data_IF_451550229414
#
_entry.id   IF_451550229414
#
_cell.length_a   1.000
_cell.length_b   1.000
_cell.length_c   1.000
_cell.angle_alpha   90.00
_cell.angle_beta   90.00
_cell.angle_gamma   90.00
#
_symmetry.space_group_name_H-M   'P 1'
#
loop_
_entity.id
_entity.type
_entity.pdbx_description
1 polymer ?
#
# COMPACT_ATOMS: atom_id res chain seq x y z
N UNK A 1 1.89 -3.01 -62.96
CA UNK A 1 2.17 -2.98 -64.26
C UNK A 1 3.96 -3.62 -64.81
N UNK A 2 4.17 -4.91 -64.85
CA UNK A 2 5.03 -5.34 -65.08
C UNK A 2 6.92 -5.49 -64.69
N UNK A 3 7.10 -6.30 -64.51
CA UNK A 3 7.91 -7.91 -65.00
C UNK A 3 8.46 -8.38 -63.78
N UNK A 4 8.40 -9.57 -63.32
CA UNK A 4 8.96 -11.11 -64.31
C UNK A 4 10.15 -10.71 -64.47
N UNK A 5 10.95 -11.62 -63.51
CA UNK A 5 11.45 -12.66 -64.00
C UNK A 5 13.05 -13.52 -63.97
N UNK A 6 12.48 -14.47 -63.57
CA UNK A 6 13.47 -15.98 -62.76
C UNK A 6 14.38 -15.83 -63.36
N UNK A 7 15.52 -16.62 -62.79
CA UNK A 7 17.11 -17.22 -62.85
C UNK A 7 17.03 -18.40 -62.28
N UNK A 8 17.11 -19.75 -62.83
CA UNK A 8 17.46 -20.68 -61.78
C UNK A 8 18.46 -21.19 -62.51
N UNK A 9 19.51 -22.10 -61.62
CA UNK A 9 20.88 -22.85 -61.83
C UNK A 9 21.17 -23.46 -60.79
N UNK A 10 20.88 -25.01 -60.91
CA UNK A 10 21.00 -26.05 -60.21
C UNK A 10 23.04 -26.52 -61.38
N UNK A 11 22.93 -27.38 -60.40
CA UNK A 11 24.57 -28.39 -60.22
C UNK A 11 25.51 -28.33 -58.87
N UNK A 12 24.63 -29.15 -58.46
CA UNK A 12 24.77 -31.08 -58.70
C UNK A 12 26.34 -32.04 -58.93
N UNK A 13 27.02 -32.12 -58.00
CA UNK A 13 28.40 -32.95 -57.79
C UNK A 13 27.96 -33.72 -56.65
N UNK A 14 27.04 -35.13 -56.46
CA UNK A 14 27.83 -36.40 -56.08
C UNK A 14 28.60 -36.53 -54.68
N UNK A 15 28.14 -37.49 -54.05
CA UNK A 15 28.80 -38.88 -53.50
C UNK A 15 29.47 -38.32 -51.82
N UNK A 16 29.83 -39.19 -50.89
CA UNK A 16 29.68 -40.39 -50.99
C UNK A 16 28.29 -40.32 -48.93
N UNK A 17 27.97 -41.87 -48.88
CA UNK A 17 27.33 -41.62 -48.24
C UNK A 17 28.48 -43.26 -47.35
N UNK A 18 28.44 -42.94 -46.46
CA UNK A 18 29.41 -43.60 -45.73
C UNK A 18 28.19 -44.35 -44.51
N UNK A 19 27.28 -45.24 -44.77
CA UNK A 19 27.04 -46.12 -43.53
C UNK A 19 27.59 -47.17 -42.61
N UNK A 20 28.12 -46.61 -41.29
CA UNK A 20 28.66 -46.76 -40.56
C UNK A 20 27.65 -47.50 -39.21
N UNK A 21 27.19 -48.93 -39.33
CA UNK A 21 27.00 -49.52 -38.52
C UNK A 21 27.87 -49.94 -37.54
N UNK A 22 27.41 -49.72 -36.16
CA UNK A 22 28.66 -49.63 -34.92
C UNK A 22 27.48 -49.85 -33.95
N UNK A 23 26.97 -51.10 -33.43
CA UNK A 23 26.18 -51.65 -32.02
C UNK A 23 27.06 -50.49 -30.86
N UNK A 24 26.63 -49.92 -30.21
CA UNK A 24 27.53 -49.06 -28.78
C UNK A 24 26.34 -48.92 -27.89
N UNK A 25 25.87 -49.70 -27.72
CA UNK A 25 24.75 -49.85 -26.28
C UNK A 25 25.42 -48.95 -25.35
N UNK A 26 25.52 -47.34 -25.00
CA UNK A 26 25.52 -46.74 -24.47
C UNK A 26 24.45 -45.90 -23.56
N UNK A 27 24.60 -46.70 -22.33
CA UNK A 27 23.37 -46.29 -21.60
C UNK A 27 22.50 -45.06 -21.26
N UNK A 28 21.39 -44.83 -21.71
CA UNK A 28 20.58 -43.79 -20.96
C UNK A 28 20.97 -43.57 -19.73
N UNK A 29 22.03 -42.59 -19.24
CA UNK A 29 22.39 -42.49 -17.79
C UNK A 29 20.72 -41.55 -17.59
N UNK A 30 19.97 -42.62 -16.56
CA UNK A 30 19.12 -42.12 -15.61
C UNK A 30 19.52 -40.76 -15.23
N UNK A 31 19.66 -39.67 -15.96
CA UNK A 31 19.44 -38.22 -15.49
C UNK A 31 18.72 -38.26 -13.63
N UNK A 32 19.63 -38.52 -13.01
CA UNK A 32 19.27 -37.63 -11.88
C UNK A 32 18.33 -36.96 -11.67
N UNK A 33 16.68 -37.11 -11.64
CA UNK A 33 15.82 -36.00 -11.29
C UNK A 33 15.86 -34.70 -9.66
N UNK A 34 17.41 -35.13 -9.51
CA UNK A 34 17.59 -34.71 -8.07
C UNK A 34 18.26 -33.61 -7.98
N UNK A 35 17.45 -32.33 -8.16
CA UNK A 35 17.92 -30.53 -7.81
C UNK A 35 17.09 -29.60 -8.61
N UNK A 36 16.12 -30.27 -8.52
CA UNK A 36 14.46 -28.88 -8.94
C UNK A 36 14.78 -28.47 -7.05
N UNK A 37 15.20 -27.25 -6.54
CA UNK A 37 14.83 -26.93 -5.61
C UNK A 37 13.31 -26.93 -5.30
N UNK A 38 13.50 -27.28 -3.80
CA UNK A 38 11.90 -27.79 -3.23
C UNK A 38 10.97 -26.56 -4.05
N UNK A 39 9.94 -26.54 -4.63
CA UNK A 39 8.68 -25.81 -4.63
C UNK A 39 8.58 -25.10 -3.58
N UNK A 40 8.44 -23.78 -3.35
CA UNK A 40 7.99 -23.27 -2.11
C UNK A 40 6.60 -23.20 -2.25
N UNK A 41 5.87 -24.02 -1.35
CA UNK A 41 4.53 -23.67 -1.95
C UNK A 41 3.95 -22.79 -0.82
N UNK A 42 3.65 -21.08 -1.71
CA UNK A 42 3.31 -20.65 -0.64
C UNK A 42 2.11 -20.58 0.42
N UNK A 43 1.97 -20.08 1.22
CA UNK A 43 0.71 -20.59 2.24
C UNK A 43 -0.73 -19.24 1.37
N UNK A 44 -1.18 -20.05 1.28
CA UNK A 44 -2.80 -19.67 0.14
C UNK A 44 -3.93 -19.89 1.32
N UNK A 45 -4.43 -18.53 1.88
CA UNK A 45 -5.37 -18.40 2.78
C UNK A 45 -6.39 -17.50 2.40
N UNK A 46 -7.45 -17.97 2.69
CA UNK A 46 -9.41 -16.97 2.36
C UNK A 46 -9.68 -16.37 3.60
N UNK A 47 -9.64 -15.19 3.05
CA UNK A 47 -10.01 -14.02 4.15
C UNK A 47 -11.65 -13.25 4.09
N UNK A 48 -12.55 -14.12 4.64
CA UNK A 48 -13.77 -13.88 4.95
C UNK A 48 -14.49 -12.41 4.71
N UNK A 49 -15.30 -11.55 4.10
CA UNK A 49 -15.64 -10.50 3.72
C UNK A 49 -15.58 -9.55 5.04
N UNK A 50 -16.19 -10.61 6.36
CA UNK A 50 -16.68 -10.09 7.78
C UNK A 50 -14.93 -10.09 8.56
N UNK A 51 -14.39 -10.78 8.06
CA UNK A 51 -12.92 -11.01 8.83
C UNK A 51 -12.11 -9.73 7.93
N UNK A 52 -12.23 -9.36 7.27
CA UNK A 52 -11.36 -8.10 6.32
C UNK A 52 -10.76 -7.46 7.06
N UNK A 53 -11.79 -6.50 7.75
CA UNK A 53 -11.09 -5.72 8.92
C UNK A 53 -10.65 -6.12 10.06
N UNK A 54 -10.44 -7.44 11.00
CA UNK A 54 -9.84 -8.21 11.48
C UNK A 54 -8.46 -8.34 10.83
N UNK A 55 -7.88 -8.63 9.98
CA UNK A 55 -7.03 -8.54 8.97
C UNK A 55 -5.87 -7.61 8.95
N UNK A 56 -7.09 -6.57 8.78
CA UNK A 56 -6.38 -5.22 8.59
C UNK A 56 -5.93 -4.82 10.28
N UNK A 57 -6.70 -5.22 10.89
CA UNK A 57 -6.19 -4.60 12.28
C UNK A 57 -5.30 -5.13 12.71
N UNK A 58 -4.83 -6.36 12.68
CA UNK A 58 -3.60 -7.58 13.12
C UNK A 58 -2.30 -6.77 12.60
N UNK A 59 -2.49 -6.09 10.72
CA UNK A 59 -1.38 -6.30 10.20
C UNK A 59 -1.13 -4.86 10.98
N UNK A 60 -2.08 -3.80 10.99
CA UNK A 60 -1.96 -2.86 11.84
C UNK A 60 -1.37 -2.70 13.22
N UNK A 61 -1.74 -3.42 14.33
CA UNK A 61 -1.19 -3.97 15.66
C UNK A 61 0.12 -4.62 15.04
N UNK A 62 0.73 -5.19 14.29
CA UNK A 62 2.05 -5.01 14.26
C UNK A 62 3.17 -4.73 14.02
N UNK A 63 2.53 -3.38 13.22
CA UNK A 63 3.67 -2.52 12.30
C UNK A 63 3.48 -1.01 13.38
N UNK A 64 2.13 -1.23 14.42
CA UNK A 64 2.50 -0.26 15.49
C UNK A 64 3.35 -0.93 16.66
N UNK A 65 3.26 -2.29 17.30
CA UNK A 65 4.07 -3.07 17.90
C UNK A 65 5.69 -2.57 17.43
N UNK A 66 6.14 -2.60 16.14
CA UNK A 66 7.26 -3.24 15.67
C UNK A 66 8.17 -1.70 15.40
N UNK A 67 7.02 -0.30 15.42
CA UNK A 67 7.76 0.82 15.48
C UNK A 67 7.25 1.88 16.24
N UNK A 68 6.73 0.85 17.71
CA UNK A 68 6.46 1.98 18.61
C UNK A 68 5.92 3.25 18.74
N UNK A 69 4.45 3.24 17.30
CA UNK A 69 3.54 4.41 17.11
C UNK A 69 2.09 4.28 16.81
N UNK A 70 1.25 4.96 17.03
CA UNK A 70 -0.11 5.35 17.22
C UNK A 70 -0.92 4.25 16.24
N UNK A 71 -2.04 3.76 15.85
CA UNK A 71 -2.33 2.88 14.84
C UNK A 71 -2.90 4.15 13.31
N UNK A 72 -2.82 5.24 13.94
CA UNK A 72 -3.11 6.15 12.41
C UNK A 72 -1.43 6.53 11.74
N UNK A 73 -0.55 6.55 12.83
CA UNK A 73 1.06 6.75 12.21
C UNK A 73 1.17 5.48 11.36
N UNK A 74 0.91 4.63 11.92
CA UNK A 74 0.95 2.66 11.09
C UNK A 74 0.32 2.43 10.17
N UNK A 75 -1.38 2.70 9.60
CA UNK A 75 -2.16 2.98 8.66
C UNK A 75 -1.71 4.01 7.83
N UNK A 76 -1.07 5.05 7.84
CA UNK A 76 0.02 6.49 6.96
C UNK A 76 0.81 5.55 6.71
N UNK A 77 2.08 4.75 7.10
CA UNK A 77 2.67 4.00 6.63
C UNK A 77 2.51 2.60 5.52
N UNK A 78 1.46 2.32 6.25
CA UNK A 78 1.01 1.17 5.34
C UNK A 78 0.48 1.26 4.19
N UNK A 79 -0.27 2.13 3.89
CA UNK A 79 -0.77 2.50 3.02
C UNK A 79 0.69 3.14 2.20
N UNK A 80 1.06 4.11 2.79
CA UNK A 80 2.57 4.66 1.98
C UNK A 80 3.27 3.48 1.12
N UNK A 81 3.35 2.18 1.97
CA UNK A 81 4.00 1.15 1.41
C UNK A 81 2.91 -0.28 0.75
N UNK A 82 1.84 0.46 0.38
CA UNK A 82 1.09 -0.77 -0.54
C UNK A 82 0.60 -2.15 0.54
N UNK A 83 0.35 -1.52 1.94
CA UNK A 83 0.38 -2.71 2.67
C UNK A 83 1.40 -4.17 2.22
N UNK A 84 2.44 -3.68 1.82
CA UNK A 84 3.96 -4.69 1.46
C UNK A 84 4.75 -4.56 3.11
N UNK A 85 4.53 -5.81 3.88
CA UNK A 85 5.45 -5.52 5.26
C UNK A 85 6.78 -5.96 5.00
N UNK A 86 7.00 -6.81 3.79
CA UNK A 86 8.50 -7.03 3.58
C UNK A 86 9.23 -5.74 3.14
N UNK A 87 8.71 -5.16 2.30
CA UNK A 87 9.51 -3.76 1.79
C UNK A 87 9.35 -2.86 3.15
N UNK A 88 8.40 -2.83 4.07
CA UNK A 88 8.66 -2.29 4.93
C UNK A 88 9.50 -2.57 6.27
N UNK A 89 9.80 -3.80 6.27
CA UNK A 89 11.23 -4.15 6.93
C UNK A 89 12.62 -3.96 6.04
N UNK A 90 12.73 -4.19 5.01
CA UNK A 90 13.58 -3.94 4.29
C UNK A 90 13.63 -2.69 4.40
N UNK A 91 13.09 -1.34 4.32
CA UNK A 91 13.13 0.09 4.57
C UNK A 91 13.48 0.24 5.78
N UNK A 92 12.92 -0.62 6.85
CA UNK A 92 13.55 -0.05 8.07
C UNK A 92 14.55 -0.03 8.71
N UNK A 93 15.15 -0.81 8.03
CA UNK A 93 16.73 -1.74 8.22
C UNK A 93 18.12 -0.46 7.28
N UNK A 94 17.35 -0.21 6.45
CA UNK A 94 17.96 0.51 5.28
C UNK A 94 17.99 1.76 5.51
N UNK A 95 16.97 2.88 6.04
CA UNK A 95 16.57 4.09 6.02
C UNK A 95 16.40 4.58 7.35
N UNK A 96 15.77 3.63 8.52
CA UNK A 96 15.90 4.02 9.57
C UNK A 96 14.25 4.32 9.56
N UNK A 97 13.66 4.51 11.09
CA UNK A 97 12.06 4.40 11.45
C UNK A 97 12.12 6.17 10.87
N UNK A 98 12.75 6.93 11.41
CA UNK A 98 12.41 8.56 11.37
C UNK A 98 11.92 8.85 9.82
N UNK A 99 13.08 8.55 9.09
CA UNK A 99 13.14 8.44 7.93
C UNK A 99 11.48 8.09 7.07
N UNK A 100 11.46 6.90 7.47
CA UNK A 100 9.91 6.13 7.15
C UNK A 100 9.24 6.75 7.45
N UNK A 101 8.66 7.70 8.19
CA UNK A 101 7.51 8.15 9.15
C UNK A 101 7.49 9.75 8.71
N UNK A 102 8.39 10.17 8.30
CA UNK A 102 8.89 11.51 7.55
C UNK A 102 8.22 11.09 5.99
N UNK A 103 8.81 10.27 5.41
CA UNK A 103 7.87 10.37 3.75
C UNK A 103 6.49 9.87 3.82
N UNK A 104 6.53 8.70 4.87
CA UNK A 104 4.93 8.55 4.80
C UNK A 104 3.94 9.90 5.06
N UNK A 105 4.78 11.00 5.54
CA UNK A 105 4.03 11.97 6.15
C UNK A 105 3.32 12.05 7.69
N UNK A 106 3.86 11.16 8.06
CA UNK A 106 3.76 11.20 9.61
C UNK A 106 4.52 12.22 10.45
N UNK A 107 4.09 13.29 10.78
CA UNK A 107 4.49 14.51 11.35
C UNK A 107 4.51 13.89 13.03
N UNK A 108 5.90 13.41 13.51
CA UNK A 108 6.49 13.38 14.46
C UNK A 108 6.52 14.38 15.49
N UNK A 109 5.62 14.87 16.07
CA UNK A 109 5.73 16.07 17.30
C UNK A 109 6.37 16.14 18.13
N UNK A 110 7.94 16.47 17.36
CA UNK A 110 9.10 16.66 18.33
C UNK A 110 7.98 17.96 19.26
N UNK A 111 8.33 16.98 21.12
CA UNK A 111 7.99 17.71 21.99
C UNK A 111 8.73 19.51 21.79
N UNK A 112 8.99 20.05 21.15
CA UNK A 112 9.42 21.22 20.90
C UNK A 112 8.48 22.36 21.71
N UNK A 113 8.57 22.63 23.01
CA UNK A 113 8.40 23.46 23.99
C UNK A 113 8.13 25.08 22.70
N UNK A 114 6.70 24.97 22.99
CA UNK A 114 6.29 26.41 22.73
C UNK A 114 5.09 26.21 23.57
N UNK A 115 5.20 26.95 24.53
CA UNK A 115 4.65 27.59 26.05
C UNK A 115 2.97 27.64 25.66
N UNK A 116 1.84 26.89 25.84
CA UNK A 116 0.91 26.71 25.69
C UNK A 116 0.74 27.32 26.99
N UNK A 117 0.76 28.86 26.92
CA UNK A 117 -0.80 29.62 26.89
C UNK A 117 -1.56 29.25 26.14
N UNK A 118 -2.87 28.57 26.80
CA UNK A 118 -4.10 28.35 26.66
C UNK A 118 -4.75 29.56 26.48
N UNK A 119 -5.35 29.54 24.67
CA UNK A 119 -5.78 30.82 24.41
C UNK A 119 -7.08 31.05 25.10
N UNK A 120 -6.91 32.79 25.60
CA UNK A 120 -8.12 32.91 26.33
C UNK A 120 -9.55 32.61 25.27
N UNK A 121 -10.57 32.10 26.08
CA UNK A 121 -11.77 32.04 25.34
C UNK A 121 -12.53 33.05 24.10
N UNK A 122 -11.39 34.28 24.57
CA UNK A 122 -11.75 35.38 24.19
C UNK A 122 -10.73 35.30 22.70
N UNK A 123 -9.81 34.67 22.47
CA UNK A 123 -9.31 35.02 21.68
C UNK A 123 -9.87 34.39 20.19
N UNK A 124 -9.39 35.05 19.38
CA UNK A 124 -10.30 34.51 17.88
C UNK A 124 -8.78 34.08 17.06
N UNK A 125 -8.88 33.06 15.89
CA UNK A 125 -8.10 32.15 15.46
C UNK A 125 -8.38 32.54 13.81
N UNK A 126 -7.69 33.38 13.31
CA UNK A 126 -7.89 33.54 11.87
C UNK A 126 -7.59 31.80 10.74
N UNK A 127 -8.55 31.85 10.40
CA UNK A 127 -8.45 30.90 9.16
C UNK A 127 -7.81 31.01 7.89
N UNK A 128 -6.33 30.63 7.43
CA UNK A 128 -6.08 30.95 6.31
C UNK A 128 -6.62 30.38 5.15
N UNK A 129 -7.19 30.24 4.82
CA UNK A 129 -8.13 29.26 3.63
C UNK A 129 -9.33 29.97 4.05
N UNK A 130 -10.19 30.49 4.87
CA UNK A 130 -11.24 31.52 4.37
C UNK A 130 -10.71 32.45 4.63
N UNK A 131 -10.16 32.89 5.47
CA UNK A 131 -9.92 34.39 5.83
C UNK A 131 -10.42 35.09 6.98
N UNK A 132 -11.11 34.19 7.76
CA UNK A 132 -12.38 34.41 8.60
C UNK A 132 -11.71 34.30 9.66
N UNK A 133 -12.24 34.70 10.60
CA UNK A 133 -12.32 34.68 12.64
C UNK A 133 -13.06 33.82 13.27
N UNK A 134 -12.22 32.74 13.66
CA UNK A 134 -13.27 32.18 14.24
C UNK A 134 -12.70 31.72 15.79
N UNK A 135 -13.48 31.29 16.44
CA UNK A 135 -13.44 30.91 17.88
C UNK A 135 -12.67 29.63 18.13
N UNK A 136 -11.31 29.47 19.11
CA UNK A 136 -10.67 28.48 19.15
C UNK A 136 -11.79 26.91 19.13
N UNK A 137 -13.24 27.13 19.41
CA UNK A 137 -13.98 25.75 19.74
C UNK A 137 -14.42 25.70 18.15
N UNK A 138 -14.52 26.84 17.20
CA UNK A 138 -14.41 25.97 15.98
C UNK A 138 -13.28 25.99 15.04
N UNK A 139 -12.20 25.68 15.20
CA UNK A 139 -11.01 25.17 14.60
C UNK A 139 -10.67 24.01 15.18
N UNK A 140 -9.62 23.15 14.17
CA UNK A 140 -9.06 22.02 14.55
C UNK A 140 -7.69 22.23 13.83
N UNK A 141 -6.60 21.49 14.75
CA UNK A 141 -5.21 21.70 14.58
C UNK A 141 -5.12 20.14 14.31
N UNK A 142 -4.72 19.91 13.15
CA UNK A 142 -3.51 18.16 13.05
C UNK A 142 -2.49 18.21 13.75
N UNK A 143 -1.93 17.34 13.76
CA UNK A 143 -0.66 16.58 14.39
C UNK A 143 0.65 17.70 13.37
N UNK A 144 0.36 18.06 12.76
CA UNK A 144 1.76 18.93 12.52
C UNK A 144 1.54 20.90 12.58
N UNK A 145 0.71 20.73 13.79
CA UNK A 145 0.09 22.09 14.08
C UNK A 145 -0.49 22.73 13.65
N UNK A 146 -0.70 22.43 12.62
CA UNK A 146 -1.91 23.57 11.10
C UNK A 146 -2.95 23.34 11.84
N UNK A 147 -3.82 25.05 11.82
CA UNK A 147 -4.80 24.60 12.21
C UNK A 147 -5.73 25.74 11.22
N UNK A 148 -6.76 25.11 10.99
CA UNK A 148 -8.38 25.72 10.19
C UNK A 148 -9.25 25.87 10.78
N UNK A 149 -10.69 26.43 10.04
CA UNK A 149 -11.87 26.23 10.85
C UNK A 149 -12.19 24.81 10.11
N UNK A 150 -13.29 24.35 11.09
CA UNK A 150 -13.63 22.90 10.87
C UNK A 150 -14.30 22.49 9.96
N UNK A 151 -15.46 23.75 8.75
CA UNK A 151 -15.93 23.88 7.44
C UNK A 151 -14.71 23.56 6.39
N UNK A 152 -13.70 24.68 6.68
CA UNK A 152 -12.67 24.31 5.75
C UNK A 152 -12.10 22.77 5.73
N UNK A 153 -12.43 22.32 7.15
CA UNK A 153 -11.41 20.93 6.92
C UNK A 153 -12.46 19.78 6.15
N UNK A 154 -13.60 20.11 6.68
CA UNK A 154 -14.88 19.42 6.49
C UNK A 154 -14.93 19.18 4.79
N UNK A 155 -14.62 20.55 3.97
CA UNK A 155 -14.81 20.66 2.14
C UNK A 155 -13.47 19.93 1.91
N UNK A 156 -12.50 20.29 2.71
CA UNK A 156 -11.40 19.38 2.39
C UNK A 156 -11.41 17.94 2.33
N UNK A 157 -11.92 17.54 3.36
CA UNK A 157 -11.91 15.84 3.49
C UNK A 157 -12.61 15.51 2.57
N UNK A 158 -13.83 16.01 2.05
CA UNK A 158 -14.74 15.93 0.78
C UNK A 158 -14.46 15.67 -0.26
N UNK A 159 -13.78 16.75 -0.68
CA UNK A 159 -13.15 16.76 -1.78
C UNK A 159 -11.72 15.69 -2.07
N UNK A 160 -11.30 15.74 -0.98
CA UNK A 160 -9.89 14.78 -1.09
C UNK A 160 -10.44 13.07 -1.40
N UNK A 161 -11.68 12.90 -0.36
CA UNK A 161 -12.53 11.51 -0.92
C UNK A 161 -13.31 11.23 -2.06
N UNK A 162 -13.89 12.44 -3.03
CA UNK A 162 -14.40 12.83 -4.06
C UNK A 162 -13.13 12.40 -5.66
N UNK A 163 -11.94 12.89 -4.89
CA UNK A 163 -10.86 12.22 -5.56
C UNK A 163 -9.96 11.05 -5.65
N UNK A 164 -10.88 10.27 -4.59
CA UNK A 164 -10.18 8.90 -4.11
C UNK A 164 -9.00 9.17 -4.08
N UNK A 165 -8.99 10.04 -2.96
CA UNK A 165 -7.60 9.78 -2.20
C UNK A 165 -7.80 8.89 -0.23
N UNK A 166 -7.25 7.83 -0.75
CA UNK A 166 -7.46 7.32 1.04
C UNK A 166 -6.45 7.69 1.99
N UNK A 167 -5.42 8.77 1.61
CA UNK A 167 -4.78 9.72 2.45
C UNK A 167 -4.85 11.34 2.08
N UNK A 168 -4.96 11.96 3.25
CA UNK A 168 -5.83 12.96 3.29
C UNK A 168 -4.50 14.10 3.79
N UNK A 169 -3.86 14.78 2.75
CA UNK A 169 -2.96 15.59 3.56
C UNK A 169 -3.26 16.92 3.90
N UNK A 170 -2.46 17.38 4.90
CA UNK A 170 -2.68 18.58 5.74
C UNK A 170 -3.01 20.07 4.72
N UNK A 171 -3.83 20.95 4.87
CA UNK A 171 -4.00 21.95 4.45
C UNK A 171 -3.19 22.74 4.01
N UNK A 172 -2.16 22.94 4.78
CA UNK A 172 -0.71 24.20 4.75
C UNK A 172 0.07 24.09 3.58
N UNK A 173 0.59 25.14 2.73
CA UNK A 173 1.46 24.96 2.27
C UNK A 173 2.99 24.30 2.34
N UNK A 174 3.09 23.46 1.39
CA UNK A 174 3.83 22.46 0.91
C UNK A 174 4.02 21.71 2.27
N UNK A 175 3.38 21.58 3.43
CA UNK A 175 2.93 20.38 4.34
C UNK A 175 2.58 18.92 4.10
N UNK A 176 4.30 18.09 4.21
CA UNK A 176 4.09 16.83 3.62
C UNK A 176 2.52 16.18 4.66
N UNK A 177 2.22 16.30 6.13
CA UNK A 177 1.96 15.36 7.15
C UNK A 177 0.01 14.96 6.49
N UNK A 178 -0.13 13.74 6.30
CA UNK A 178 -1.15 13.58 6.73
C UNK A 178 -2.04 13.34 7.77
N UNK A 179 -3.40 13.76 7.43
CA UNK A 179 -4.46 14.06 9.01
C UNK A 179 -4.61 12.80 9.26
N UNK A 180 -4.36 12.47 10.31
CA UNK A 180 -5.16 11.43 11.60
C UNK A 180 -6.99 11.22 10.95
N UNK A 181 -7.01 10.26 10.30
CA UNK A 181 -8.06 8.85 9.73
C UNK A 181 -8.65 9.13 10.86
N UNK A 182 -8.83 9.14 12.30
CA UNK A 182 -9.42 9.27 13.38
C UNK A 182 -10.26 10.61 13.63
N UNK A 183 -9.40 11.09 13.14
CA UNK A 183 -9.57 13.15 13.43
C UNK A 183 -10.84 13.39 11.97
N UNK A 184 -9.69 12.94 10.61
CA UNK A 184 -11.31 12.85 9.67
C UNK A 184 -12.82 12.16 9.89
N UNK A 185 -12.71 11.06 9.83
CA UNK A 185 -13.88 10.12 10.45
C UNK A 185 -14.71 10.71 11.90
N UNK A 186 -14.24 11.11 12.65
CA UNK A 186 -14.98 11.89 13.48
C UNK A 186 -15.65 13.21 12.93
N UNK A 187 -14.68 13.92 12.29
CA UNK A 187 -15.10 14.67 11.87
C UNK A 187 -16.54 14.87 10.42
N UNK A 188 -15.96 14.09 9.46
CA UNK A 188 -17.27 13.63 8.86
C UNK A 188 -18.09 13.11 9.33
N UNK A 189 -18.82 11.94 10.42
CA UNK A 189 -19.39 11.58 11.16
C UNK A 189 -20.44 12.29 11.49
N UNK A 190 -19.73 13.69 11.95
CA UNK A 190 -20.58 15.10 12.51
C UNK A 190 -21.28 16.12 11.23
N UNK A 191 -21.22 15.66 10.24
CA UNK A 191 -21.31 16.80 9.06
C UNK A 191 -21.87 16.42 8.09
N UNK A 192 -20.72 15.01 7.05
CA UNK A 192 -21.35 14.61 6.09
C UNK A 192 -21.89 12.87 6.26
N UNK A 193 -22.31 12.07 7.16
CA UNK A 193 -22.22 10.69 7.28
C UNK A 193 -21.58 10.12 6.17
N UNK A 194 -22.39 10.59 4.64
CA UNK A 194 -22.07 9.22 3.36
C UNK A 194 -20.37 9.69 2.79
N UNK A 195 -19.56 10.86 3.71
CA UNK A 195 -18.52 10.90 2.92
C UNK A 195 -17.55 9.98 4.20
N UNK A 196 -18.27 10.08 5.44
CA UNK A 196 -17.61 9.17 6.32
C UNK A 196 -17.36 7.94 6.46
N UNK A 197 -18.84 7.26 6.32
CA UNK A 197 -18.83 5.74 5.07
C UNK A 197 -17.81 5.71 3.93
N UNK A 198 -17.89 6.33 2.83
CA UNK A 198 -16.85 6.53 2.06
C UNK A 198 -15.05 6.49 1.89
N UNK A 199 -14.99 6.86 3.33
CA UNK A 199 -13.67 6.87 3.86
C UNK A 199 -13.33 5.40 4.74
N UNK A 200 -14.31 4.88 5.59
CA UNK A 200 -14.29 3.93 5.95
C UNK A 200 -13.98 2.64 5.12
N UNK A 201 -14.67 2.95 3.28
CA UNK A 201 -15.14 1.66 2.59
C UNK A 201 -13.44 2.19 1.62
N UNK A 202 -13.20 3.02 1.72
CA UNK A 202 -12.04 3.62 0.80
C UNK A 202 -10.61 2.69 1.68
N UNK A 203 -10.56 3.13 3.22
CA UNK A 203 -9.27 2.69 3.91
C UNK A 203 -9.32 1.04 4.24
N UNK A 204 -10.68 0.26 4.21
CA UNK A 204 -10.58 -1.01 4.20
C UNK A 204 -10.24 -1.76 2.54
N UNK A 205 -11.02 -1.30 1.82
CA UNK A 205 -10.74 -0.99 0.13
C UNK A 205 -9.05 -1.27 -0.11
N UNK A 206 -8.58 -0.36 0.41
CA UNK A 206 -7.10 -0.27 0.54
C UNK A 206 -5.93 -1.70 0.67
N UNK A 207 -6.73 -2.12 1.25
CA UNK A 207 -5.91 -3.62 2.44
C UNK A 207 -5.65 -4.62 1.08
N UNK A 208 -6.44 -4.48 0.38
CA UNK A 208 -7.11 -5.52 -0.78
C UNK A 208 -6.56 -4.91 -1.81
N UNK A 209 -6.71 -3.73 -2.79
CA UNK A 209 -6.58 -3.09 -4.22
C UNK A 209 -5.18 -2.92 -3.68
N UNK A 210 -4.50 -2.62 -2.74
CA UNK A 210 -2.83 -1.87 -3.01
C UNK A 210 -2.04 -2.94 -2.52
N UNK A 211 -2.85 -4.21 -1.68
CA UNK A 211 -1.18 -5.15 -1.45
C UNK A 211 -1.21 -6.01 -2.13
N UNK A 212 -0.20 -6.75 -2.47
CA UNK A 212 0.99 -7.37 -3.63
C UNK A 212 0.18 -8.88 -3.10
N UNK A 213 0.10 -9.12 -1.41
CA UNK A 213 -0.17 -10.43 -1.30
C UNK A 213 -1.68 -10.60 -0.84
N UNK A 214 -2.43 -9.85 -1.16
CA UNK A 214 -4.12 -10.00 -1.14
C UNK A 214 -4.76 -9.55 -2.40
N UNK A 215 -5.80 -10.45 -3.02
CA UNK A 215 -6.17 -10.39 -3.95
C UNK A 215 -7.92 -10.49 -3.63
N UNK A 216 -8.71 -9.52 -4.55
CA UNK A 216 -10.33 -10.28 -4.02
C UNK A 216 -10.41 -11.70 -4.82
N UNK A 217 -11.09 -11.99 -4.07
CA UNK A 217 -11.97 -13.27 -4.62
C UNK A 217 -12.84 -13.17 -6.31
N UNK A 218 -12.33 -13.98 -7.05
CA UNK A 218 -12.38 -13.83 -8.74
C UNK A 218 -14.13 -13.90 -8.97
N UNK A 219 -14.75 -14.23 -7.82
CA UNK A 219 -16.34 -14.40 -8.68
C UNK A 219 -17.18 -13.13 -8.80
N UNK A 220 -17.71 -13.50 -9.87
CA UNK A 220 -18.47 -12.04 -10.57
C UNK A 220 -20.05 -12.21 -10.34
N UNK A 221 -21.08 -11.44 -9.63
CA UNK A 221 -19.76 -10.59 -8.63
C UNK A 221 -19.45 -10.69 -7.57
N UNK A 222 -18.43 -9.74 -6.99
CA UNK A 222 -17.58 -10.02 -6.31
C UNK A 222 -18.25 -10.47 -4.62
N UNK A 223 -17.98 -11.34 -4.12
CA UNK A 223 -18.84 -12.47 -2.98
C UNK A 223 -17.92 -11.57 -2.02
N UNK A 224 -17.21 -10.05 -1.71
CA UNK A 224 -16.58 -9.53 -0.65
C UNK A 224 -15.51 -10.23 0.10
N UNK A 225 -15.33 -11.47 -0.45
CA UNK A 225 -13.97 -11.89 0.36
C UNK A 225 -12.76 -11.96 -0.83
N UNK A 226 -11.63 -11.81 0.45
CA UNK A 226 -9.95 -12.32 -0.69
C UNK A 226 -9.12 -13.09 -0.13
N UNK A 227 -8.22 -13.33 -0.70
CA UNK A 227 -7.04 -14.48 -1.06
C UNK A 227 -6.22 -13.97 -0.29
N UNK A 228 -5.17 -14.22 0.38
CA UNK A 228 -3.92 -13.91 1.13
C UNK A 228 -2.69 -14.71 0.85
N UNK A 229 -1.98 -14.48 0.05
CA UNK A 229 -0.42 -15.38 -0.07
C UNK A 229 0.77 -15.09 0.34
N UNK A 230 1.15 -15.79 1.86
CA UNK A 230 2.60 -15.67 2.19
C UNK A 230 3.57 -16.15 1.94
N UNK A 231 4.44 -15.56 1.77
CA UNK A 231 5.95 -16.48 1.87
C UNK A 231 5.86 -17.67 2.77
N UNK A 232 6.04 -18.77 2.10
CA UNK A 232 6.30 -19.58 2.98
C UNK A 232 7.70 -19.96 3.71
N UNK A 233 7.47 -20.02 5.10
CA UNK A 233 8.28 -19.86 6.70
C UNK A 233 9.23 -20.98 6.04
N UNK A 234 10.92 -20.47 6.47
CA UNK A 234 11.84 -20.91 6.13
C UNK A 234 11.87 -21.74 7.24
N UNK A 235 11.54 -23.16 6.78
CA UNK A 235 11.40 -24.30 8.39
C UNK A 235 12.92 -24.67 8.42
N UNK A 236 13.74 -24.06 9.19
CA UNK A 236 14.91 -24.86 9.68
C UNK A 236 14.77 -25.75 10.10
N UNK A 237 16.13 -26.50 9.25
CA UNK A 237 16.66 -27.61 9.56
C UNK A 237 17.14 -28.08 11.00
N UNK A 238 16.46 -28.59 11.97
CA UNK A 238 16.85 -28.68 13.42
C UNK A 238 18.23 -29.49 13.42
#
# INVERSE_FOLDING_TARGET
MNNADDFYGYSDEDEELVMGDDDDNEGWQDQEEDDMPPRRCPEISAIKKDSLSVAQQQDLSMVMGLFNIKQHHARALLIHYRWNTDRLGDHLERKGQERMLMEAGVALQQQETSSSSRPSSRSRVLCEVCFEDFSPRHVSTVDCGHSFCNDCWTQHFVAALDLGKKQIPCMAFKCPAICDEAVVQRRLGHRDPAAAQRLHDFLLQSYVDDNSAVKWCPSVPHCGHAIRVDAADEVEPL
#
